data_IF_271339351118
#
_entry.id   IF_271339351118
#
_cell.length_a   1.000
_cell.length_b   1.000
_cell.length_c   1.000
_cell.angle_alpha   90.00
_cell.angle_beta   90.00
_cell.angle_gamma   90.00
#
_symmetry.space_group_name_H-M   'P 1'
#
loop_
_entity.id
_entity.type
_entity.pdbx_description
1 polymer ?
#
# COMPACT_ATOMS: atom_id res chain seq x y z
N UNK A 1 -4.37 12.22 31.03
CA UNK A 1 -4.02 13.49 30.23
C UNK A 1 -5.80 14.05 29.86
N UNK A 2 -5.60 15.41 30.59
CA UNK A 2 -6.58 16.34 29.53
C UNK A 2 -5.99 17.51 28.51
N UNK A 3 -6.95 18.45 28.27
CA UNK A 3 -7.00 19.08 26.99
C UNK A 3 -5.63 20.24 27.29
N UNK A 4 -5.41 20.83 28.40
CA UNK A 4 -4.22 21.71 28.76
C UNK A 4 -3.38 21.00 28.99
N UNK A 5 -2.96 19.66 29.22
CA UNK A 5 -1.84 18.96 28.98
C UNK A 5 -1.41 18.38 27.81
N UNK A 6 -2.57 17.69 27.11
CA UNK A 6 -2.69 17.63 25.55
C UNK A 6 -1.83 18.49 24.89
N UNK A 7 -2.48 20.02 24.90
CA UNK A 7 -1.71 21.01 24.13
C UNK A 7 -0.12 21.38 24.89
N UNK A 8 0.03 20.98 25.61
CA UNK A 8 1.37 20.96 26.27
C UNK A 8 2.19 19.83 25.35
N UNK A 9 1.44 18.62 25.76
CA UNK A 9 2.24 17.46 25.19
C UNK A 9 2.28 17.45 24.04
N UNK A 10 1.47 18.09 23.23
CA UNK A 10 1.33 18.03 21.80
C UNK A 10 2.23 19.11 21.00
N UNK A 11 2.67 20.31 21.67
CA UNK A 11 3.84 21.16 21.10
C UNK A 11 5.18 20.82 21.62
N UNK A 12 5.58 20.25 22.63
CA UNK A 12 6.85 18.99 22.77
C UNK A 12 7.31 18.45 21.98
N UNK A 13 5.67 17.40 21.26
CA UNK A 13 6.39 16.50 20.28
C UNK A 13 6.33 17.21 19.07
N UNK A 14 5.71 18.11 18.76
CA UNK A 14 5.77 18.96 17.29
C UNK A 14 7.69 19.61 17.67
N UNK A 15 8.10 19.78 18.94
CA UNK A 15 9.12 20.33 18.68
C UNK A 15 10.37 19.11 18.59
N UNK A 16 9.80 17.96 19.56
CA UNK A 16 11.14 16.83 19.08
C UNK A 16 11.04 16.21 17.74
N UNK A 17 9.63 16.62 17.08
CA UNK A 17 9.71 16.17 15.52
C UNK A 17 10.65 16.24 14.90
N UNK A 18 10.33 18.33 14.99
CA UNK A 18 11.46 19.14 14.18
C UNK A 18 12.87 18.93 14.36
N UNK A 19 13.47 18.59 15.68
CA UNK A 19 14.86 18.51 16.36
C UNK A 19 15.26 16.68 15.44
N UNK A 20 14.08 15.92 15.31
CA UNK A 20 14.81 14.72 14.99
C UNK A 20 14.89 14.56 13.31
N UNK A 21 13.70 15.61 12.75
CA UNK A 21 14.00 15.57 11.46
C UNK A 21 15.36 16.57 11.09
N UNK A 22 15.53 17.38 11.69
CA UNK A 22 16.81 18.25 11.50
C UNK A 22 17.79 17.84 11.26
N UNK A 23 18.00 16.87 12.71
CA UNK A 23 19.33 16.49 12.70
C UNK A 23 19.81 14.73 12.94
N UNK A 24 18.61 14.13 11.56
CA UNK A 24 18.20 13.12 11.52
C UNK A 24 19.91 12.71 10.71
N UNK A 25 20.66 13.60 10.31
CA UNK A 25 22.08 13.16 9.63
C UNK A 25 22.94 12.57 10.56
N UNK A 26 22.40 12.77 11.99
CA UNK A 26 23.55 12.39 13.16
C UNK A 26 23.38 11.27 13.82
N UNK A 27 22.33 10.60 13.33
CA UNK A 27 21.66 9.26 13.70
C UNK A 27 22.23 7.75 12.39
N UNK A 28 22.59 6.78 13.49
CA UNK A 28 23.09 5.64 12.32
C UNK A 28 21.71 5.54 12.02
N UNK A 29 21.85 5.35 10.80
CA UNK A 29 20.45 4.58 9.89
C UNK A 29 20.32 3.02 9.72
N UNK A 30 20.88 2.11 10.33
CA UNK A 30 20.95 0.88 10.35
C UNK A 30 21.03 0.67 12.38
N UNK A 31 20.54 -0.03 12.73
CA UNK A 31 20.68 -0.07 14.51
C UNK A 31 21.63 -1.12 14.41
N UNK A 32 22.37 -1.06 15.31
CA UNK A 32 22.86 -2.07 16.01
C UNK A 32 22.26 -3.01 17.14
N UNK A 33 21.22 -3.64 16.48
CA UNK A 33 20.58 -4.79 18.05
C UNK A 33 20.10 -5.84 17.11
N UNK A 34 19.68 -7.10 17.78
CA UNK A 34 19.52 -8.51 17.55
C UNK A 34 17.33 -8.16 17.34
N UNK A 35 16.97 -9.52 16.96
CA UNK A 35 15.76 -9.85 16.97
C UNK A 35 15.76 -10.16 18.43
N UNK A 36 14.36 -9.93 19.01
CA UNK A 36 14.17 -9.66 20.68
C UNK A 36 14.88 -8.72 21.72
N UNK A 37 15.41 -7.67 20.63
CA UNK A 37 16.21 -6.94 22.08
C UNK A 37 15.39 -5.89 23.13
N UNK A 38 14.29 -5.51 22.36
CA UNK A 38 13.58 -4.72 23.19
C UNK A 38 12.32 -5.39 24.66
N UNK A 39 12.52 -6.28 24.48
CA UNK A 39 11.52 -7.55 25.36
C UNK A 39 12.44 -7.32 26.35
N UNK A 40 13.49 -6.94 26.29
CA UNK A 40 14.56 -6.88 27.89
C UNK A 40 14.38 -5.10 28.65
N UNK A 41 13.84 -4.64 27.38
CA UNK A 41 13.71 -3.09 27.74
C UNK A 41 12.11 -3.07 28.29
N UNK A 42 11.29 -3.30 28.32
CA UNK A 42 10.36 -3.34 28.66
C UNK A 42 9.63 -4.24 30.28
N UNK A 43 8.53 -3.44 30.35
CA UNK A 43 7.96 -4.32 30.97
C UNK A 43 7.06 -6.07 30.87
N UNK A 44 7.32 -7.05 31.55
CA UNK A 44 6.48 -7.80 31.13
C UNK A 44 4.95 -8.23 31.10
N UNK A 45 4.23 -7.02 31.51
CA UNK A 45 2.63 -7.03 31.17
C UNK A 45 2.30 -5.51 30.99
N UNK A 46 1.58 -5.16 30.63
CA UNK A 46 0.75 -3.42 30.53
C UNK A 46 0.52 -3.06 31.98
N UNK A 47 1.45 -1.48 32.63
CA UNK A 47 0.78 -0.86 33.45
C UNK A 47 -0.76 -1.08 33.59
N UNK A 48 -1.44 -1.24 35.16
CA UNK A 48 -2.45 -1.32 35.26
C UNK A 48 -3.59 0.07 35.46
N UNK A 49 -2.42 0.81 35.73
CA UNK A 49 -2.50 2.58 35.87
C UNK A 49 -1.84 3.59 35.19
N UNK A 50 -2.25 4.45 34.80
CA UNK A 50 -1.62 5.26 34.08
C UNK A 50 -0.04 5.82 34.21
N UNK A 51 0.93 5.72 33.14
CA UNK A 51 1.94 6.41 33.80
C UNK A 51 2.94 7.97 33.46
N UNK A 52 3.49 8.26 34.22
CA UNK A 52 3.90 9.56 33.97
C UNK A 52 4.31 9.84 32.37
N UNK A 53 3.50 11.24 31.59
CA UNK A 53 3.65 10.98 30.22
C UNK A 53 5.32 11.37 30.07
N UNK A 54 6.09 11.69 31.03
CA UNK A 54 7.24 12.27 31.02
C UNK A 54 7.86 10.63 30.44
N UNK A 55 7.56 9.90 31.14
CA UNK A 55 8.57 8.65 31.41
C UNK A 55 8.09 7.77 30.21
N UNK A 56 7.17 7.45 29.47
CA UNK A 56 6.58 7.99 28.37
C UNK A 56 7.46 8.14 27.01
N UNK A 57 7.79 9.47 27.53
CA UNK A 57 8.27 10.65 26.29
C UNK A 57 10.19 10.10 26.43
N UNK A 58 10.39 9.91 27.68
CA UNK A 58 11.94 9.43 27.73
C UNK A 58 12.13 8.01 27.14
N UNK A 59 11.39 7.33 26.91
CA UNK A 59 10.86 5.72 25.89
C UNK A 59 11.49 5.80 24.79
N UNK A 60 11.05 6.98 23.88
CA UNK A 60 11.49 7.37 22.58
C UNK A 60 13.06 6.66 22.70
N UNK A 61 13.41 8.09 23.32
CA UNK A 61 15.39 7.90 22.89
C UNK A 61 15.51 6.35 23.76
N UNK A 62 14.85 6.17 24.59
CA UNK A 62 15.72 5.05 25.69
C UNK A 62 15.50 4.27 25.05
N UNK A 63 14.03 3.44 24.84
CA UNK A 63 13.85 2.18 24.04
C UNK A 63 13.70 2.07 22.43
N UNK A 64 13.16 3.05 21.61
CA UNK A 64 12.40 2.82 20.57
C UNK A 64 14.03 3.05 19.54
N UNK A 65 14.31 4.51 19.59
CA UNK A 65 15.48 4.98 19.04
C UNK A 65 16.54 3.93 18.49
N UNK A 66 16.98 3.36 19.58
CA UNK A 66 18.16 2.58 19.51
C UNK A 66 17.75 1.43 18.39
N UNK A 67 16.84 0.75 18.41
CA UNK A 67 16.13 0.06 16.94
C UNK A 67 15.42 -0.09 15.69
N UNK A 68 15.21 1.99 15.49
CA UNK A 68 14.36 2.52 14.48
C UNK A 68 15.59 2.14 13.67
N UNK A 69 15.05 1.78 12.14
CA UNK A 69 15.62 2.19 11.15
C UNK A 69 15.41 3.54 10.54
N UNK A 70 16.23 4.81 10.28
CA UNK A 70 15.65 5.84 9.90
C UNK A 70 15.58 6.18 8.78
N UNK A 71 15.02 5.76 8.35
CA UNK A 71 14.36 5.56 6.76
C UNK A 71 14.43 7.42 6.03
N UNK A 72 14.03 8.25 6.81
CA UNK A 72 13.98 10.10 6.54
C UNK A 72 15.57 10.05 6.41
N UNK A 73 16.40 9.42 6.78
CA UNK A 73 17.87 10.13 7.05
C UNK A 73 18.70 10.11 4.75
N UNK A 74 19.69 10.94 4.93
CA UNK A 74 20.01 11.46 3.43
C UNK A 74 20.55 9.67 3.20
N UNK A 75 21.26 9.32 4.24
CA UNK A 75 22.19 8.27 4.04
C UNK A 75 21.20 6.61 4.15
N UNK A 76 19.85 6.87 3.94
CA UNK A 76 19.13 5.66 3.79
C UNK A 76 18.96 5.27 1.93
N UNK A 77 19.54 4.09 1.88
CA UNK A 77 19.50 3.97 0.27
C UNK A 77 19.10 2.74 0.05
N UNK A 78 18.52 2.01 1.07
CA UNK A 78 17.78 0.43 1.14
C UNK A 78 16.55 0.50 0.26
N UNK A 79 16.42 -0.31 -0.35
CA UNK A 79 14.29 -0.62 -0.77
C UNK A 79 14.02 0.69 -1.70
N UNK A 80 12.99 0.72 -1.94
CA UNK A 80 12.36 2.16 -2.69
C UNK A 80 12.19 3.43 -1.20
N UNK A 81 12.02 4.56 -1.61
CA UNK A 81 12.21 6.09 -0.63
C UNK A 81 10.57 5.42 -0.37
N UNK A 82 10.21 5.88 0.98
CA UNK A 82 9.21 6.16 1.81
C UNK A 82 9.35 7.19 2.75
N UNK A 83 9.02 8.05 1.87
CA UNK A 83 9.18 10.00 2.42
C UNK A 83 8.12 10.57 2.79
N UNK A 84 8.07 11.12 4.46
CA UNK A 84 7.35 12.11 4.99
C UNK A 84 7.56 13.74 5.00
N UNK A 85 6.72 14.10 5.00
CA UNK A 85 6.95 16.31 5.05
C UNK A 85 6.28 16.69 5.87
N UNK A 86 6.51 17.97 5.96
CA UNK A 86 5.58 18.06 7.58
C UNK A 86 4.06 18.69 7.47
N UNK A 87 4.06 18.93 6.04
CA UNK A 87 2.16 18.72 5.78
C UNK A 87 1.50 17.82 5.71
N UNK A 88 2.33 16.41 5.34
CA UNK A 88 2.07 15.20 5.36
C UNK A 88 1.23 15.12 7.04
N UNK A 89 2.59 15.40 7.72
CA UNK A 89 2.41 15.01 9.69
C UNK A 89 0.64 16.07 10.02
N UNK A 90 1.17 17.34 9.89
CA UNK A 90 -0.24 18.07 10.09
C UNK A 90 -1.63 17.60 9.17
N UNK A 91 -1.64 17.39 8.38
CA UNK A 91 -2.99 16.52 7.38
C UNK A 91 -3.51 15.50 8.58
N UNK A 92 -2.25 14.39 8.88
CA UNK A 92 -2.43 13.34 9.11
C UNK A 92 -3.02 13.81 11.11
N UNK A 93 -2.38 14.57 11.19
CA UNK A 93 -2.98 15.29 12.94
C UNK A 93 -4.48 15.52 13.08
N UNK A 94 -4.71 16.29 11.94
CA UNK A 94 -6.11 16.47 11.40
C UNK A 94 -7.14 15.00 11.51
N UNK A 95 -6.54 14.34 10.41
CA UNK A 95 -7.00 13.23 10.21
C UNK A 95 -7.82 12.40 11.46
N UNK A 96 -6.67 11.90 12.57
CA UNK A 96 -6.94 11.42 13.50
C UNK A 96 -7.44 12.25 14.29
N UNK A 97 -7.59 13.45 14.41
CA UNK A 97 -8.34 13.96 15.52
C UNK A 97 -10.28 14.38 15.54
N UNK A 98 -9.54 13.78 13.97
CA UNK A 98 -11.19 13.94 13.40
C UNK A 98 -11.94 12.50 13.49
N UNK A 99 -11.03 11.56 13.46
CA UNK A 99 -11.60 9.78 13.28
C UNK A 99 -12.65 9.33 13.34
N UNK A 100 -13.06 10.03 11.67
CA UNK A 100 -13.91 9.41 10.94
C UNK A 100 -13.92 8.39 10.41
N UNK A 101 -15.24 7.22 10.03
CA UNK A 101 -15.00 6.35 9.12
C UNK A 101 -15.36 6.38 7.52
N UNK A 102 -15.17 6.49 6.82
CA UNK A 102 -15.47 6.61 5.36
C UNK A 102 -16.07 5.43 4.64
N UNK A 103 -16.39 4.31 5.09
CA UNK A 103 -16.72 2.99 4.79
C UNK A 103 -18.14 2.86 3.48
N UNK A 104 -19.38 4.28 3.85
CA UNK A 104 -20.40 4.76 3.20
C UNK A 104 -20.15 6.02 3.11
N UNK A 105 -20.34 6.92 1.35
CA UNK A 105 -20.70 8.35 1.85
C UNK A 105 -21.37 8.64 3.20
N UNK A 106 -22.51 8.06 3.51
CA UNK A 106 -23.35 8.62 4.75
C UNK A 106 -22.47 8.42 6.20
N UNK A 107 -21.62 7.70 6.40
CA UNK A 107 -20.33 7.25 7.37
C UNK A 107 -19.52 9.23 7.81
N UNK A 108 -19.37 9.38 6.53
CA UNK A 108 -18.64 10.52 6.56
C UNK A 108 -18.09 11.26 4.99
N UNK A 109 -19.38 12.20 5.08
CA UNK A 109 -19.36 12.52 3.11
C UNK A 109 -18.13 13.43 3.17
N UNK A 110 -17.10 14.11 3.74
CA UNK A 110 -16.32 14.80 3.39
C UNK A 110 -14.71 13.22 3.35
N UNK A 111 -14.80 12.45 3.96
CA UNK A 111 -13.88 11.34 3.86
C UNK A 111 -14.31 11.08 2.22
N UNK A 112 -15.33 10.73 1.79
CA UNK A 112 -15.21 10.15 0.71
C UNK A 112 -15.22 11.37 -0.81
N UNK A 113 -15.81 12.52 -0.52
CA UNK A 113 -16.13 13.87 -1.69
C UNK A 113 -14.57 14.05 -1.85
N UNK A 114 -13.78 14.41 -0.29
CA UNK A 114 -12.14 14.87 -0.40
C UNK A 114 -11.23 14.41 -1.23
N UNK A 115 -11.59 12.57 -1.41
CA UNK A 115 -10.91 11.51 -1.90
C UNK A 115 -10.85 11.78 -3.20
N UNK A 116 -11.98 11.80 -3.64
CA UNK A 116 -12.41 11.81 -5.14
C UNK A 116 -11.99 12.68 -6.24
N UNK A 117 -11.93 14.17 -5.62
CA UNK A 117 -11.22 15.31 -5.88
C UNK A 117 -9.73 15.43 -6.20
N UNK A 118 -9.41 14.83 -4.94
CA UNK A 118 -8.00 14.89 -5.03
C UNK A 118 -7.28 13.64 -5.28
N UNK A 119 -7.87 12.27 -5.43
CA UNK A 119 -7.50 11.67 -7.11
C UNK A 119 -7.26 11.93 -7.92
N UNK A 120 -8.93 12.84 -8.60
CA UNK A 120 -8.60 13.22 -9.66
C UNK A 120 -7.49 14.76 -10.06
N UNK A 121 -6.87 15.37 -9.06
CA UNK A 121 -5.78 16.61 -9.18
C UNK A 121 -4.95 15.26 -9.08
N UNK A 122 -4.47 14.09 -8.42
CA UNK A 122 -3.33 13.62 -8.48
C UNK A 122 -3.12 12.69 -10.19
N UNK A 123 -4.18 12.21 -10.89
CA UNK A 123 -4.72 11.71 -12.18
C UNK A 123 -3.93 12.90 -12.94
N UNK A 124 -4.61 13.62 -12.91
CA UNK A 124 -4.13 15.31 -13.82
C UNK A 124 -2.83 15.59 -13.78
N UNK A 125 -2.05 15.58 -12.72
CA UNK A 125 -1.06 15.82 -12.30
C UNK A 125 0.06 14.73 -12.91
N UNK A 126 -0.01 13.17 -12.80
CA UNK A 126 0.68 12.24 -13.58
C UNK A 126 0.15 12.20 -15.22
N UNK A 127 -0.61 13.05 -15.54
CA UNK A 127 -1.30 12.65 -17.09
C UNK A 127 -2.17 11.74 -17.39
N UNK A 128 -2.75 11.00 -16.31
CA UNK A 128 -3.55 10.22 -16.88
C UNK A 128 -4.74 10.84 -17.61
N UNK A 129 -5.37 9.23 -18.55
CA UNK A 129 -6.55 9.99 -19.48
C UNK A 129 -7.53 10.04 -18.41
N UNK A 130 -8.51 10.89 -19.04
CA UNK A 130 -9.86 11.36 -18.39
C UNK A 130 -10.75 10.24 -18.01
N UNK A 131 -10.72 8.66 -18.31
CA UNK A 131 -11.30 8.23 -18.21
C UNK A 131 -11.32 7.36 -17.12
N UNK A 132 -9.87 7.49 -16.03
CA UNK A 132 -9.33 7.21 -14.94
C UNK A 132 -10.09 8.37 -13.91
N UNK A 133 -10.13 9.62 -14.28
CA UNK A 133 -11.00 10.65 -13.48
C UNK A 133 -12.27 10.58 -13.07
N UNK A 134 -12.76 10.89 -11.71
CA UNK A 134 -13.80 11.56 -11.46
C UNK A 134 -14.71 12.38 -11.94
N UNK A 135 -14.27 13.22 -13.09
CA UNK A 135 -14.29 14.51 -13.65
C UNK A 135 -15.87 14.91 -14.37
N UNK A 136 -16.35 14.05 -14.74
CA UNK A 136 -17.44 13.54 -15.62
C UNK A 136 -18.85 12.80 -15.45
N UNK A 137 -19.53 13.01 -15.79
CA UNK A 137 -20.81 12.08 -15.70
C UNK A 137 -20.48 10.54 -16.56
N UNK A 138 -19.60 10.20 -17.99
CA UNK A 138 -19.39 10.25 -18.55
C UNK A 138 -18.14 8.69 -18.49
N UNK A 139 -17.58 9.20 -17.56
CA UNK A 139 -16.02 8.64 -16.68
C UNK A 139 -16.94 7.13 -15.83
N UNK A 140 -16.32 5.61 -16.90
CA UNK A 140 -17.08 4.81 -15.98
C UNK A 140 -16.00 4.33 -14.45
N UNK A 141 -14.86 5.52 -14.77
CA UNK A 141 -13.71 5.09 -13.74
C UNK A 141 -13.25 6.38 -12.71
N UNK A 142 -12.38 5.69 -12.26
CA UNK A 142 -12.07 6.37 -10.54
C UNK A 142 -10.77 6.13 -9.86
N UNK A 143 -10.18 6.85 -9.13
CA UNK A 143 -9.20 6.97 -8.08
C UNK A 143 -9.60 6.48 -7.31
N UNK A 144 -8.79 5.64 -6.44
CA UNK A 144 -9.48 5.60 -4.73
C UNK A 144 -7.94 5.20 -3.91
N UNK A 145 -8.14 5.67 -2.90
CA UNK A 145 -6.63 5.32 -2.07
C UNK A 145 -6.26 3.98 -1.38
N UNK A 146 -5.32 3.11 -1.54
CA UNK A 146 -5.29 1.97 -0.73
C UNK A 146 -3.96 1.75 0.01
N UNK A 147 -3.89 1.44 1.02
CA UNK A 147 -2.94 0.90 1.64
C UNK A 147 -1.49 0.76 1.52
N UNK A 148 -1.68 0.04 0.52
CA UNK A 148 -0.16 -0.64 -0.43
C UNK A 148 -0.32 -0.75 -1.75
N UNK A 149 0.58 -0.89 -2.88
CA UNK A 149 0.47 -1.27 -4.01
C UNK A 149 -0.04 -2.64 -4.39
N UNK A 150 0.37 -3.56 -3.08
CA UNK A 150 0.32 -5.15 -2.83
C UNK A 150 -0.85 -5.42 -2.62
N UNK A 151 -1.96 -4.35 -2.19
CA UNK A 151 -3.41 -4.44 -2.00
C UNK A 151 -3.96 -4.31 -3.33
N UNK A 152 -3.60 -3.08 -3.85
CA UNK A 152 -4.46 -2.73 -5.28
C UNK A 152 -4.12 -3.97 -6.32
N UNK A 153 -2.98 -4.38 -6.23
CA UNK A 153 -2.70 -5.22 -7.23
C UNK A 153 -3.44 -6.81 -6.83
N UNK A 154 -3.77 -6.93 -5.51
CA UNK A 154 -4.91 -7.84 -5.58
C UNK A 154 -5.97 -7.63 -5.84
N UNK A 155 -6.55 -6.47 -5.77
CA UNK A 155 -7.72 -5.88 -5.72
C UNK A 155 -8.29 -5.60 -7.60
N UNK A 156 -7.05 -5.39 -8.24
CA UNK A 156 -7.20 -5.42 -9.77
C UNK A 156 -7.19 -7.27 -10.46
N UNK A 157 -6.36 -7.73 -9.55
CA UNK A 157 -6.85 -9.22 -9.96
C UNK A 157 -7.74 -9.75 -9.45
N UNK A 158 -8.50 -9.73 -8.52
CA UNK A 158 -9.74 -10.08 -8.35
C UNK A 158 -10.68 -9.86 -9.05
N UNK A 159 -11.01 -8.05 -10.01
CA UNK A 159 -11.60 -7.64 -10.20
C UNK A 159 -11.85 -8.21 -11.77
N UNK A 160 -10.68 -8.44 -12.19
CA UNK A 160 -10.10 -9.09 -13.53
C UNK A 160 -10.84 -10.36 -13.57
N UNK A 161 -10.19 -11.57 -12.38
CA UNK A 161 -10.90 -13.01 -11.90
C UNK A 161 -11.69 -13.11 -12.42
N UNK A 162 -13.04 -11.79 -11.33
CA UNK A 162 -14.26 -12.00 -11.61
C UNK A 162 -14.51 -11.87 -12.70
N UNK A 163 -14.70 -10.57 -13.63
CA UNK A 163 -15.37 -10.61 -14.78
C UNK A 163 -14.55 -11.51 -15.70
N UNK A 164 -13.91 -12.13 -15.36
CA UNK A 164 -13.25 -13.32 -16.53
C UNK A 164 -14.24 -14.49 -16.29
N UNK A 165 -14.28 -14.96 -15.31
CA UNK A 165 -15.51 -15.86 -14.64
C UNK A 165 -17.24 -15.34 -15.06
N UNK A 166 -17.63 -14.53 -14.81
CA UNK A 166 -18.61 -13.83 -15.68
C UNK A 166 -18.67 -13.75 -17.31
N UNK A 167 -17.84 -13.60 -17.91
CA UNK A 167 -17.63 -13.98 -19.08
C UNK A 167 -17.55 -14.97 -20.07
N UNK A 168 -16.56 -16.24 -18.97
CA UNK A 168 -17.02 -17.17 -19.75
C UNK A 168 -18.79 -18.07 -19.36
N UNK A 169 -19.11 -17.43 -18.15
CA UNK A 169 -20.65 -17.99 -18.25
C UNK A 169 -21.45 -17.71 -19.18
N UNK A 170 -21.12 -16.30 -20.05
CA UNK A 170 -22.11 -15.97 -21.05
C UNK A 170 -21.98 -16.71 -21.96
N UNK A 171 -21.05 -17.47 -22.51
CA UNK A 171 -20.49 -18.88 -23.54
C UNK A 171 -21.09 -20.06 -23.14
N UNK A 172 -20.36 -20.38 -21.83
CA UNK A 172 -20.62 -21.82 -21.47
C UNK A 172 -20.99 -22.28 -20.34
N UNK A 173 -22.40 -23.12 -19.67
CA UNK A 173 -22.60 -23.55 -18.70
C UNK A 173 -22.52 -24.73 -18.11
N UNK A 174 -22.64 -24.56 -16.92
CA UNK A 174 -22.02 -26.34 -16.70
C UNK A 174 -20.67 -26.37 -15.68
N UNK A 175 -19.69 -25.09 -15.42
CA UNK A 175 -18.83 -25.44 -14.89
C UNK A 175 -18.59 -24.24 -13.90
N UNK A 176 -18.37 -24.83 -12.21
CA UNK A 176 -18.40 -24.26 -11.14
C UNK A 176 -17.47 -22.85 -11.61
N UNK A 177 -17.37 -21.91 -10.49
CA UNK A 177 -16.61 -20.38 -10.38
C UNK A 177 -15.08 -21.17 -10.29
N UNK A 178 -15.01 -22.18 -9.47
CA UNK A 178 -13.83 -22.92 -9.04
C UNK A 178 -13.02 -23.38 -10.26
N UNK A 179 -13.70 -24.00 -10.50
CA UNK A 179 -13.24 -25.23 -11.98
C UNK A 179 -12.89 -23.81 -13.14
N UNK A 180 -13.55 -22.77 -13.53
CA UNK A 180 -12.87 -21.68 -14.35
C UNK A 180 -12.33 -21.04 -13.24
N UNK A 181 -11.94 -20.67 -12.56
CA UNK A 181 -10.42 -20.14 -11.89
C UNK A 181 -9.13 -21.21 -12.15
N UNK A 182 -9.69 -22.63 -12.19
CA UNK A 182 -8.58 -23.55 -12.01
C UNK A 182 -8.00 -23.25 -13.72
N UNK A 183 -8.96 -23.09 -14.61
CA UNK A 183 -8.30 -22.33 -15.92
C UNK A 183 -7.85 -21.35 -16.21
N UNK A 184 -7.76 -19.96 -15.57
CA UNK A 184 -7.55 -18.91 -15.79
C UNK A 184 -5.39 -19.05 -15.51
N UNK A 185 -5.27 -18.05 -16.04
CA UNK A 185 -3.64 -17.72 -16.08
C UNK A 185 -3.17 -16.49 -15.99
N UNK A 186 -2.91 -15.47 -15.20
CA UNK A 186 -2.40 -14.06 -15.27
C UNK A 186 -1.19 -14.13 -15.69
N UNK A 187 -0.48 -12.81 -16.35
CA UNK A 187 0.94 -12.59 -16.63
C UNK A 187 1.89 -11.38 -15.60
N UNK A 188 2.67 -11.48 -15.64
CA UNK A 188 3.90 -10.35 -15.34
C UNK A 188 5.18 -10.73 -15.87
N UNK A 189 6.11 -9.85 -15.78
CA UNK A 189 8.02 -9.85 -15.61
C UNK A 189 8.00 -10.62 -15.24
N UNK A 190 9.47 -11.98 -15.59
CA UNK A 190 10.51 -11.92 -14.25
C UNK A 190 11.09 -11.09 -13.50
N UNK A 191 11.11 -9.61 -13.63
CA UNK A 191 11.05 -8.89 -12.63
C UNK A 191 10.27 -7.92 -11.77
N UNK A 192 8.77 -8.70 -11.88
CA UNK A 192 7.85 -7.92 -11.54
C UNK A 192 7.91 -8.15 -10.03
N UNK A 193 7.54 -7.34 -9.18
CA UNK A 193 7.57 -7.62 -7.28
C UNK A 193 6.76 -8.68 -6.67
N UNK A 194 7.13 -9.11 -5.97
CA UNK A 194 6.73 -10.19 -5.30
C UNK A 194 5.23 -10.16 -4.97
N UNK A 195 4.66 -8.96 -4.80
CA UNK A 195 3.40 -8.56 -4.64
C UNK A 195 2.34 -9.36 -5.79
N UNK A 196 2.84 -9.18 -6.87
CA UNK A 196 2.41 -9.69 -7.94
C UNK A 196 2.13 -11.63 -7.97
N UNK A 197 3.05 -12.22 -7.52
CA UNK A 197 3.16 -13.58 -7.21
C UNK A 197 2.16 -13.76 -5.79
N UNK A 198 2.38 -13.08 -4.77
CA UNK A 198 0.77 -12.95 -3.52
C UNK A 198 -0.24 -12.35 -3.81
N UNK A 199 -0.50 -11.99 -4.56
CA UNK A 199 -2.05 -12.05 -5.41
C UNK A 199 -2.44 -12.97 -6.00
N UNK A 200 -1.69 -13.62 -6.88
CA UNK A 200 -1.82 -14.32 -7.84
C UNK A 200 -2.21 -16.13 -6.89
N UNK A 201 -1.52 -16.11 -5.28
CA UNK A 201 -1.24 -16.80 -4.72
C UNK A 201 -2.83 -17.04 -3.82
N UNK A 202 -3.12 -15.81 -3.25
CA UNK A 202 -4.25 -15.44 -2.46
C UNK A 202 -5.84 -15.65 -3.61
N UNK A 203 -5.50 -15.26 -4.86
CA UNK A 203 -6.53 -15.14 -5.49
C UNK A 203 -6.32 -16.63 -6.10
N UNK A 204 -5.65 -17.83 -5.77
CA UNK A 204 -5.80 -18.98 -6.64
C UNK A 204 -5.88 -18.94 -7.82
N UNK A 205 -4.84 -18.14 -8.56
CA UNK A 205 -4.46 -18.33 -9.80
C UNK A 205 -3.20 -18.97 -10.27
N UNK A 206 -3.14 -19.12 -11.30
CA UNK A 206 -2.05 -19.25 -12.21
C UNK A 206 -1.65 -18.69 -13.05
N UNK A 207 -0.05 -18.11 -12.08
CA UNK A 207 0.82 -17.21 -12.75
C UNK A 207 2.05 -17.84 -13.92
N UNK A 208 2.19 -16.95 -14.76
CA UNK A 208 3.02 -16.86 -15.79
C UNK A 208 4.08 -15.93 -15.46
N UNK A 209 5.29 -16.17 -15.78
CA UNK A 209 6.38 -15.16 -15.33
C UNK A 209 7.17 -14.78 -16.87
N UNK A 210 6.97 -13.75 -17.74
CA UNK A 210 7.55 -13.56 -19.03
C UNK A 210 8.70 -13.44 -18.92
N UNK A 211 9.41 -13.88 -19.68
CA UNK A 211 10.87 -13.39 -19.90
C UNK A 211 11.25 -11.85 -20.21
N UNK A 212 11.75 -11.07 -19.73
CA UNK A 212 12.32 -9.80 -19.79
C UNK A 212 13.61 -9.78 -21.11
N UNK A 213 13.44 -8.69 -21.35
CA UNK A 213 14.41 -8.64 -22.63
C UNK A 213 15.73 -7.95 -21.96
N UNK A 214 16.91 -7.46 -22.49
CA UNK A 214 18.19 -7.24 -22.70
C UNK A 214 18.14 -6.30 -21.28
N UNK A 215 17.21 -5.39 -21.86
CA UNK A 215 16.81 -4.07 -20.66
C UNK A 215 15.65 -4.14 -19.74
N UNK A 216 15.63 -5.46 -19.34
CA UNK A 216 14.21 -5.98 -18.47
C UNK A 216 13.22 -5.34 -18.26
N UNK A 217 12.76 -5.27 -20.05
CA UNK A 217 11.64 -4.85 -20.31
C UNK A 217 10.42 -6.11 -20.49
N UNK A 218 9.21 -5.72 -20.20
CA UNK A 218 8.58 -7.01 -20.62
C UNK A 218 7.69 -6.69 -22.37
N UNK A 219 8.03 -7.48 -23.12
CA UNK A 219 7.54 -7.10 -24.95
C UNK A 219 6.34 -8.10 -25.08
N UNK A 220 5.80 -7.31 -25.82
CA UNK A 220 4.03 -7.58 -26.45
C UNK A 220 4.47 -9.37 -27.21
N UNK A 221 5.50 -9.34 -28.25
CA UNK A 221 5.81 -10.68 -28.64
C UNK A 221 5.66 -11.78 -27.28
N UNK A 222 6.45 -11.89 -26.91
CA UNK A 222 7.25 -12.61 -25.77
C UNK A 222 5.80 -13.17 -24.89
N UNK A 223 5.02 -11.79 -24.36
CA UNK A 223 3.62 -12.19 -24.36
C UNK A 223 2.67 -12.64 -24.82
N UNK A 224 2.74 -12.60 -26.53
CA UNK A 224 1.56 -12.99 -27.05
C UNK A 224 2.22 -14.23 -27.48
N UNK A 225 3.46 -14.93 -27.12
CA UNK A 225 3.51 -15.91 -27.64
C UNK A 225 2.85 -17.07 -26.36
N UNK A 226 3.15 -16.47 -25.36
CA UNK A 226 2.83 -17.04 -24.12
C UNK A 226 1.00 -17.23 -23.98
N UNK A 227 0.26 -16.00 -24.67
CA UNK A 227 -1.03 -16.16 -24.70
C UNK A 227 -1.22 -17.42 -25.29
N UNK A 228 -0.79 -17.54 -26.46
CA UNK A 228 -1.05 -18.35 -27.50
C UNK A 228 -0.85 -19.52 -27.11
N UNK A 229 -0.07 -20.25 -26.46
CA UNK A 229 0.83 -21.27 -26.01
C UNK A 229 -0.44 -21.54 -24.98
N UNK A 230 -0.44 -20.87 -24.08
CA UNK A 230 -1.60 -21.30 -22.92
C UNK A 230 -2.79 -21.89 -23.38
N UNK A 231 -3.28 -21.08 -24.61
CA UNK A 231 -5.11 -20.65 -25.31
C UNK A 231 -4.94 -21.98 -25.89
N UNK A 232 -4.04 -22.60 -26.24
CA UNK A 232 -3.81 -24.01 -26.86
C UNK A 232 -3.76 -25.33 -25.80
N UNK A 233 -3.91 -24.94 -24.80
CA UNK A 233 -3.66 -26.00 -23.45
C UNK A 233 -4.46 -25.68 -22.79
N UNK A 234 -5.72 -24.73 -23.02
CA UNK A 234 -7.07 -24.92 -23.10
C UNK A 234 -7.59 -23.80 -21.42
N UNK A 235 -6.09 -23.15 -21.57
CA UNK A 235 -5.72 -22.12 -20.43
C UNK A 235 -7.17 -20.86 -20.70
N UNK A 236 -7.07 -19.79 -19.62
CA UNK A 236 -7.93 -18.57 -19.90
C UNK A 236 -7.04 -17.72 -19.42
N UNK A 237 -6.63 -16.88 -20.55
CA UNK A 237 -5.39 -15.75 -20.56
C UNK A 237 -6.92 -14.84 -19.87
N UNK A 238 -6.93 -14.15 -18.71
CA UNK A 238 -7.35 -12.82 -18.80
C UNK A 238 -6.48 -11.61 -17.62
N UNK A 239 -5.43 -11.61 -17.22
CA UNK A 239 -5.31 -10.45 -16.58
C UNK A 239 -3.00 -10.43 -16.62
N UNK A 240 -2.93 -9.23 -16.47
CA UNK A 240 -1.19 -8.89 -17.11
C UNK A 240 -0.93 -7.33 -16.06
N UNK A 241 0.04 -7.96 -15.78
CA UNK A 241 0.56 -7.50 -14.57
C UNK A 241 1.82 -6.35 -16.03
N UNK A 242 2.04 -4.96 -15.76
CA UNK A 242 2.99 -4.26 -16.81
C UNK A 242 3.47 -3.38 -15.26
#
# INVERSE_FOLDING_TARGET
MNIEEYRMRGKEMVDYIADYLENIRDRRVFPNVKPGYMRNLLPESAPLEGEEWQNIFLDVERVIMPGITHWQSPHMHAYFPATSSFPSLLGDMLADAVNCLGFTWASSPACTELETIVMSWLGKMIGLPDVFLHTNSASKGGGVIQTTASEATLVCLLAGRTQAIRRFHEHTSGLSDSEINARLVAYCSDQAHSSVEKAALIGLVRMRYIKSDDDLCLRGDALREAILNDTKLGLIPFWVSV
#
